data_IF_104495975360
#
_entry.id   IF_104495975360
#
_cell.length_a   1.000
_cell.length_b   1.000
_cell.length_c   1.000
_cell.angle_alpha   90.00
_cell.angle_beta   90.00
_cell.angle_gamma   90.00
#
_symmetry.space_group_name_H-M   'P 1'
#
loop_
_entity.id
_entity.type
_entity.pdbx_description
1 polymer ?
#
# COMPACT_ATOMS: atom_id res chain seq x y z
N UNK A 1 -25.19 -3.74 -22.60
CA UNK A 1 -24.47 -3.03 -22.63
C UNK A 1 -23.39 -3.11 -21.50
N UNK A 2 -22.52 -4.01 -21.24
CA UNK A 2 -22.06 -3.48 -19.95
C UNK A 2 -21.23 -2.39 -20.13
N UNK A 3 -21.59 -1.76 -19.17
CA UNK A 3 -21.14 -0.31 -18.54
C UNK A 3 -19.69 -0.31 -18.68
N UNK A 4 -18.46 -0.17 -19.55
CA UNK A 4 -17.16 -0.56 -19.00
C UNK A 4 -16.61 -0.05 -17.67
N UNK A 5 -15.82 -0.84 -17.24
CA UNK A 5 -15.22 -0.33 -15.71
C UNK A 5 -14.09 0.97 -16.08
N UNK A 6 -14.60 2.40 -15.21
CA UNK A 6 -13.93 3.53 -15.67
C UNK A 6 -13.05 3.80 -14.28
N UNK A 7 -12.29 3.46 -13.72
CA UNK A 7 -11.44 3.56 -12.43
C UNK A 7 -11.93 5.47 -12.22
N UNK A 8 -11.22 6.31 -12.75
CA UNK A 8 -11.18 7.42 -12.99
C UNK A 8 -12.62 8.03 -12.29
N UNK A 9 -14.03 7.46 -12.85
CA UNK A 9 -15.03 8.15 -12.69
C UNK A 9 -15.84 7.08 -11.45
N UNK A 10 -15.19 5.53 -10.96
CA UNK A 10 -15.81 5.70 -9.93
C UNK A 10 -14.95 5.85 -8.84
N UNK A 11 -13.99 6.70 -8.95
CA UNK A 11 -13.14 6.84 -7.99
C UNK A 11 -13.92 8.37 -7.55
N UNK A 12 -14.01 9.18 -8.82
CA UNK A 12 -14.80 10.30 -8.23
C UNK A 12 -16.25 10.30 -7.41
N UNK A 13 -16.99 9.39 -8.04
CA UNK A 13 -18.13 9.00 -7.39
C UNK A 13 -17.58 8.66 -5.43
N UNK A 14 -16.84 7.93 -5.68
CA UNK A 14 -16.08 7.41 -4.37
C UNK A 14 -15.90 8.45 -3.38
N UNK A 15 -15.43 9.64 -3.70
CA UNK A 15 -14.76 10.71 -3.12
C UNK A 15 -16.15 11.62 -2.73
N UNK A 16 -17.24 11.65 -3.57
CA UNK A 16 -18.79 12.06 -3.12
C UNK A 16 -19.43 11.62 -1.67
N UNK A 17 -19.23 10.14 -2.19
CA UNK A 17 -19.68 9.22 -1.01
C UNK A 17 -18.92 9.43 0.41
N UNK A 18 -17.57 9.27 0.37
CA UNK A 18 -16.82 8.87 1.45
C UNK A 18 -15.69 10.29 1.44
N UNK A 19 -15.68 11.34 2.21
CA UNK A 19 -15.57 12.30 2.13
C UNK A 19 -14.42 12.33 2.99
N UNK A 20 -13.42 13.01 2.44
CA UNK A 20 -11.93 13.58 3.68
C UNK A 20 -12.12 13.90 5.04
N UNK A 21 -12.23 13.36 5.97
CA UNK A 21 -12.08 14.27 6.78
C UNK A 21 -10.61 14.48 7.69
N UNK A 22 -10.84 14.94 8.75
CA UNK A 22 -9.30 15.53 9.25
C UNK A 22 -8.63 15.73 10.92
N UNK A 23 -7.73 15.12 11.08
CA UNK A 23 -7.50 15.15 12.16
C UNK A 23 -6.38 15.82 12.50
N UNK A 24 -6.11 16.32 13.91
CA UNK A 24 -4.94 17.16 14.44
C UNK A 24 -3.90 15.70 15.25
N UNK A 25 -2.98 15.84 15.18
CA UNK A 25 -1.71 14.70 15.38
C UNK A 25 -0.52 15.20 15.06
N UNK A 26 -0.28 15.04 16.55
CA UNK A 26 1.37 15.81 17.01
C UNK A 26 1.29 17.72 16.26
N UNK A 27 0.03 18.31 16.49
CA UNK A 27 -0.20 19.69 15.78
C UNK A 27 -0.15 19.62 14.26
N UNK A 28 0.30 18.41 13.72
CA UNK A 28 -0.21 18.10 12.28
C UNK A 28 -1.58 17.96 11.82
N UNK A 29 -1.80 18.25 10.94
CA UNK A 29 -3.05 18.41 10.25
C UNK A 29 -3.63 17.08 9.48
N UNK A 30 -3.66 16.16 9.12
CA UNK A 30 -3.53 15.00 8.62
C UNK A 30 -4.95 14.72 8.06
N UNK A 31 -5.62 14.31 6.43
CA UNK A 31 -6.97 14.19 5.92
C UNK A 31 -6.80 12.89 5.67
N UNK A 32 -7.63 11.89 6.17
CA UNK A 32 -8.34 10.88 6.03
C UNK A 32 -9.38 10.37 5.51
N UNK A 33 -9.56 9.53 4.69
CA UNK A 33 -11.15 8.51 4.93
C UNK A 33 -11.24 7.52 5.73
N UNK A 34 -12.75 7.75 6.28
CA UNK A 34 -12.85 6.46 7.32
C UNK A 34 -14.24 6.16 7.45
N UNK A 35 -14.83 4.81 6.92
CA UNK A 35 -16.06 4.81 6.71
C UNK A 35 -16.11 3.39 6.98
N UNK A 36 -17.10 2.33 6.18
CA UNK A 36 -17.63 1.04 5.99
C UNK A 36 -18.16 0.65 7.33
N UNK A 37 -18.68 -0.42 7.78
CA UNK A 37 -19.53 -0.94 8.24
C UNK A 37 -19.51 -1.06 10.31
N UNK A 38 -19.96 -0.30 10.45
CA UNK A 38 -20.05 0.52 12.05
C UNK A 38 -19.96 -0.63 12.95
N UNK A 39 -18.95 -0.85 13.67
CA UNK A 39 -18.94 -1.75 14.90
C UNK A 39 -17.93 -3.15 14.17
N UNK A 40 -17.49 -3.08 13.32
CA UNK A 40 -16.73 -3.60 12.62
C UNK A 40 -15.19 -3.72 12.47
N UNK A 41 -14.25 -4.49 12.62
CA UNK A 41 -12.97 -4.44 12.76
C UNK A 41 -12.50 -3.85 11.61
N UNK A 42 -11.36 -2.82 11.90
CA UNK A 42 -10.61 -1.25 11.27
C UNK A 42 -9.65 -2.11 10.22
N UNK A 43 -9.77 -2.25 8.66
CA UNK A 43 -8.71 -2.17 7.96
C UNK A 43 -7.79 -1.00 8.14
N UNK A 44 -6.57 -0.90 8.33
CA UNK A 44 -5.69 0.08 8.08
C UNK A 44 -4.85 -0.34 6.80
N UNK A 45 -5.46 0.36 5.89
CA UNK A 45 -4.54 0.61 4.11
C UNK A 45 -3.32 1.07 4.44
N UNK A 46 -2.43 0.31 4.41
CA UNK A 46 -0.78 1.01 3.51
C UNK A 46 -0.95 1.00 2.03
N UNK A 47 -0.23 2.03 1.65
CA UNK A 47 -0.51 2.73 0.52
C UNK A 47 1.11 2.55 -0.43
N UNK A 48 1.61 2.18 -1.79
CA UNK A 48 2.55 2.27 -2.17
C UNK A 48 2.76 3.80 -2.80
N UNK A 49 3.92 4.11 -2.87
CA UNK A 49 3.91 5.54 -3.79
C UNK A 49 3.16 6.46 -3.39
N UNK A 50 2.83 6.44 -2.02
CA UNK A 50 1.62 7.48 -1.79
C UNK A 50 0.46 7.36 -2.77
N UNK A 51 -0.11 6.10 -3.16
CA UNK A 51 -1.17 6.57 -4.54
C UNK A 51 -2.25 5.70 -3.66
N UNK A 52 -2.98 6.37 -2.68
CA UNK A 52 -3.98 6.47 -1.55
C UNK A 52 -4.68 5.54 -2.82
N UNK A 53 -5.33 6.07 -3.96
CA UNK A 53 -6.34 5.87 -4.82
C UNK A 53 -6.33 4.54 -4.75
N UNK A 54 -5.41 3.35 -4.96
CA UNK A 54 -5.71 2.01 -5.38
C UNK A 54 -6.28 1.48 -3.85
N UNK A 55 -7.08 1.82 -2.93
CA UNK A 55 -7.54 1.35 -1.73
C UNK A 55 -9.19 1.40 -2.12
N UNK A 56 -9.41 2.83 -3.52
CA UNK A 56 -10.77 2.42 -3.60
C UNK A 56 -11.70 1.30 -3.70
N UNK A 57 -11.21 0.21 -4.92
CA UNK A 57 -12.06 -0.64 -5.06
C UNK A 57 -12.78 -1.55 -3.76
N UNK A 58 -11.09 -1.40 -2.96
CA UNK A 58 -11.28 -2.52 -1.66
C UNK A 58 -11.98 -1.79 -0.58
N UNK A 59 -11.60 -0.79 -0.73
CA UNK A 59 -12.76 0.36 0.23
C UNK A 59 -14.60 0.30 0.12
N UNK A 60 -14.92 0.23 -0.95
CA UNK A 60 -15.98 -0.30 -1.11
C UNK A 60 -16.77 -1.29 -1.07
N UNK A 61 -15.88 -2.17 -1.23
CA UNK A 61 -16.04 -3.56 -1.37
C UNK A 61 -15.94 -3.89 0.24
N UNK A 62 -14.62 -4.04 0.81
CA UNK A 62 -14.26 -4.51 1.81
C UNK A 62 -15.47 -3.52 2.78
N UNK A 63 -15.42 -2.68 2.66
CA UNK A 63 -16.11 -1.99 3.45
C UNK A 63 -17.58 -1.78 3.91
N UNK A 64 -18.22 -2.71 3.09
CA UNK A 64 -19.48 -4.10 3.42
C UNK A 64 -19.66 -4.56 4.53
N UNK A 65 -18.28 -5.18 4.58
CA UNK A 65 -18.31 -5.83 6.47
C UNK A 65 -17.30 -5.95 7.42
N UNK A 66 -16.64 -4.76 6.69
CA UNK A 66 -15.54 -3.72 7.61
C UNK A 66 -15.64 -2.64 8.15
N UNK A 67 -14.53 -1.86 8.54
CA UNK A 67 -14.43 -0.52 8.73
C UNK A 67 -12.87 -0.37 8.19
N UNK A 68 -13.02 0.54 7.56
CA UNK A 68 -11.85 1.48 6.87
C UNK A 68 -11.09 2.44 7.17
N UNK A 69 -9.60 2.79 7.04
CA UNK A 69 -9.20 3.76 7.60
C UNK A 69 -7.94 3.59 6.20
N UNK A 70 -7.99 4.93 5.22
CA UNK A 70 -6.86 5.58 4.07
C UNK A 70 -6.90 6.97 4.79
N UNK A 71 -5.75 6.74 4.46
CA UNK A 71 -4.88 8.07 5.43
C UNK A 71 -3.54 8.67 4.27
N UNK A 72 -3.56 10.19 4.13
CA UNK A 72 -2.52 11.09 3.58
C UNK A 72 -0.96 10.92 4.30
N UNK A 73 -0.37 10.23 3.78
CA UNK A 73 1.16 9.91 4.30
C UNK A 73 1.48 11.92 4.96
N UNK A 74 2.30 12.09 6.33
CA UNK A 74 2.12 13.09 6.83
C UNK A 74 3.90 13.11 5.99
N UNK A 75 3.84 14.24 5.27
CA UNK A 75 5.21 15.27 4.08
C UNK A 75 6.41 15.43 5.14
N UNK A 76 5.95 15.72 6.32
CA UNK A 76 7.23 15.96 7.22
C UNK A 76 7.75 14.98 7.95
N UNK A 77 7.22 13.92 7.77
CA UNK A 77 8.42 12.43 8.18
C UNK A 77 9.92 12.37 7.15
N UNK A 78 10.86 11.72 8.14
CA UNK A 78 11.88 11.84 8.16
C UNK A 78 12.12 10.49 7.62
N UNK A 79 11.37 9.24 7.59
CA UNK A 79 11.92 7.66 7.56
C UNK A 79 10.85 7.40 7.59
N UNK A 80 10.62 6.01 7.61
CA UNK A 80 9.56 4.86 7.67
C UNK A 80 9.33 4.51 9.23
N UNK A 81 10.02 5.08 10.07
CA UNK A 81 9.69 5.09 11.33
C UNK A 81 9.02 5.93 12.08
N UNK A 82 8.80 6.76 11.57
CA UNK A 82 8.39 8.28 11.64
C UNK A 82 6.88 7.91 11.03
N UNK A 83 7.03 8.19 10.16
CA UNK A 83 5.46 7.04 8.87
C UNK A 83 5.08 6.39 9.83
N UNK A 84 5.13 5.39 10.26
CA UNK A 84 4.78 4.30 11.27
C UNK A 84 3.90 4.83 12.32
N UNK A 85 4.80 5.12 13.38
CA UNK A 85 4.72 6.05 14.61
C UNK A 85 3.53 6.91 14.80
N UNK A 86 3.64 7.55 13.63
CA UNK A 86 2.42 8.62 12.97
C UNK A 86 0.92 8.18 12.97
N UNK A 87 1.06 7.20 12.06
CA UNK A 87 -0.18 5.75 12.04
C UNK A 87 -0.72 5.88 13.49
N UNK A 88 0.26 5.05 14.20
CA UNK A 88 -0.11 4.78 15.66
C UNK A 88 -0.80 5.55 16.58
N UNK A 89 -0.50 7.11 16.27
CA UNK A 89 -0.80 8.17 16.93
C UNK A 89 -1.67 8.81 16.29
N UNK A 90 -2.39 8.34 14.98
CA UNK A 90 -3.52 8.90 14.07
C UNK A 90 -4.68 7.31 14.58
N UNK A 91 -4.33 6.26 14.78
CA UNK A 91 -5.43 5.60 15.40
C UNK A 91 -5.34 5.86 16.40
N UNK A 92 -4.74 6.00 17.75
CA UNK A 92 -5.25 6.21 18.97
C UNK A 92 -5.94 7.75 19.19
N UNK A 93 -6.01 8.56 18.10
CA UNK A 93 -6.34 9.73 18.30
C UNK A 93 -8.01 9.70 17.57
N UNK A 94 -8.29 8.36 16.75
CA UNK A 94 -9.50 7.82 16.28
C UNK A 94 -10.00 7.02 17.19
N UNK A 95 -9.69 6.76 18.30
CA UNK A 95 -10.13 5.77 19.08
C UNK A 95 -10.01 4.15 18.85
N UNK A 96 -8.90 3.79 18.08
CA UNK A 96 -9.05 2.52 17.19
C UNK A 96 -7.74 1.94 17.94
N UNK A 97 -8.05 1.07 18.63
CA UNK A 97 -6.83 0.02 19.23
C UNK A 97 -6.52 -0.69 18.27
N UNK A 98 -7.56 -1.89 17.10
CA UNK A 98 -7.04 -2.99 17.01
C UNK A 98 -6.80 -2.71 15.16
N UNK A 99 -5.73 -2.92 14.57
CA UNK A 99 -6.46 -2.75 12.58
C UNK A 99 -6.01 -4.42 12.52
N UNK A 100 -6.50 -4.25 11.19
CA UNK A 100 -6.17 -5.62 10.02
C UNK A 100 -5.10 -4.43 9.20
N UNK A 101 -3.87 -5.01 8.85
CA UNK A 101 -2.91 -4.36 8.27
C UNK A 101 -3.36 -5.22 6.91
N UNK A 102 -3.29 -4.19 5.48
CA UNK A 102 -3.28 -3.97 4.42
C UNK A 102 -2.55 -3.26 3.24
N UNK A 103 -1.42 -3.79 2.80
CA UNK A 103 -0.35 -3.08 2.37
C UNK A 103 0.08 -3.64 0.98
N UNK A 104 0.40 -2.64 -0.01
CA UNK A 104 0.85 -2.80 -1.33
C UNK A 104 2.14 -2.15 -1.48
N UNK A 105 2.73 -2.60 -2.66
CA UNK A 105 4.70 -2.62 -2.64
C UNK A 105 5.20 -1.78 -1.30
N UNK A 106 5.78 -0.96 -1.52
CA UNK A 106 6.48 -0.55 -0.17
C UNK A 106 5.43 0.18 0.93
N UNK A 107 4.07 0.26 0.76
CA UNK A 107 2.96 0.13 1.38
C UNK A 107 2.77 -1.15 1.84
N UNK A 108 3.17 -2.36 1.27
CA UNK A 108 3.50 -3.36 2.28
C UNK A 108 4.81 -3.66 2.91
N UNK A 109 5.42 -3.19 3.10
CA UNK A 109 7.29 -3.44 3.73
C UNK A 109 6.60 -1.92 4.80
N UNK A 110 5.84 -0.77 5.12
CA UNK A 110 5.25 -0.38 6.22
C UNK A 110 4.13 -1.13 6.86
N UNK A 111 3.12 -2.09 6.23
CA UNK A 111 2.74 -2.38 7.24
C UNK A 111 3.34 -4.24 8.32
N UNK A 112 4.87 -4.35 7.15
CA UNK A 112 5.18 -5.25 8.45
C UNK A 112 6.08 -4.62 9.20
N UNK A 113 6.41 -2.82 9.13
CA UNK A 113 7.41 -2.28 10.10
C UNK A 113 6.20 -1.76 11.40
N UNK A 114 4.88 -1.54 10.99
CA UNK A 114 4.04 -1.42 11.59
C UNK A 114 3.73 -2.59 12.64
N UNK A 115 3.58 -3.88 12.13
CA UNK A 115 3.38 -5.01 12.88
C UNK A 115 4.32 -5.27 13.83
N UNK A 116 5.67 -4.76 13.53
CA UNK A 116 7.04 -5.40 13.89
C UNK A 116 6.62 -4.59 15.10
N UNK A 117 6.51 -3.02 14.92
CA UNK A 117 6.46 -1.74 16.61
C UNK A 117 5.44 -1.72 17.07
N UNK A 118 4.47 -2.21 16.73
CA UNK A 118 2.89 -2.07 17.43
C UNK A 118 1.99 -3.29 16.96
N UNK A 119 2.57 -4.42 17.52
CA UNK A 119 2.12 -5.14 18.22
C UNK A 119 0.93 -6.02 18.67
N UNK A 120 0.75 -4.96 19.59
CA UNK A 120 -0.38 -4.90 20.58
C UNK A 120 -1.61 -4.62 19.66
N UNK A 121 -1.09 -3.97 18.36
CA UNK A 121 -2.59 -2.81 17.66
C UNK A 121 -2.75 -3.69 16.55
N UNK A 122 -2.34 -5.15 16.21
CA UNK A 122 -2.33 -5.82 14.98
C UNK A 122 -3.44 -7.32 15.29
N UNK A 123 -4.65 -7.21 14.32
CA UNK A 123 -5.31 -8.54 14.36
C UNK A 123 -4.74 -9.32 13.59
N UNK A 124 -4.53 -9.16 12.43
CA UNK A 124 -4.38 -10.11 10.50
C UNK A 124 -3.10 -8.76 9.64
N UNK A 125 -2.52 -9.49 9.37
CA UNK A 125 -2.00 -8.71 8.08
C UNK A 125 -1.95 -9.55 6.46
N UNK A 126 -2.02 -8.44 5.83
CA UNK A 126 -2.27 -9.21 4.42
C UNK A 126 -1.46 -8.14 3.45
N UNK A 127 -0.59 -9.09 2.71
CA UNK A 127 0.28 -8.38 2.22
C UNK A 127 0.35 -8.57 0.45
N UNK A 128 0.32 -7.60 -0.49
CA UNK A 128 0.11 -8.02 -1.81
C UNK A 128 1.38 -7.54 -2.46
N UNK A 129 1.90 -7.65 -3.58
CA UNK A 129 3.18 -7.43 -4.92
C UNK A 129 4.28 -6.24 -3.72
N UNK A 130 4.77 -6.99 -3.07
CA UNK A 130 5.44 -6.19 -1.87
C UNK A 130 6.90 -7.26 -1.60
N UNK A 131 7.63 -6.64 -1.05
CA UNK A 131 9.17 -7.43 -0.68
C UNK A 131 9.16 -7.14 0.75
N UNK A 132 10.11 -7.63 1.61
CA UNK A 132 10.70 -7.66 2.90
C UNK A 132 11.72 -7.16 3.37
N UNK A 133 12.30 -6.45 4.04
CA UNK A 133 13.42 -5.78 4.75
C UNK A 133 14.39 -7.50 4.91
N UNK A 134 14.71 -7.54 4.33
CA UNK A 134 16.40 -8.53 4.08
C UNK A 134 17.84 -8.37 3.52
N UNK A 135 19.00 -8.53 3.81
CA UNK A 135 20.01 -8.64 3.42
C UNK A 135 20.50 -8.07 2.05
N UNK A 136 19.26 -8.90 0.97
CA UNK A 136 19.52 -8.23 -0.56
C UNK A 136 18.47 -7.20 -0.62
N UNK A 137 17.12 -6.71 -0.09
CA UNK A 137 16.70 -5.52 0.06
C UNK A 137 17.60 -4.55 0.24
N UNK A 138 18.18 -4.30 1.42
CA UNK A 138 18.96 -3.45 1.84
C UNK A 138 20.39 -3.26 0.64
N UNK A 139 20.85 -4.20 0.42
CA UNK A 139 22.15 -3.99 -0.59
C UNK A 139 21.54 -3.44 -1.51
N UNK A 140 20.30 -3.70 -2.64
CA UNK A 140 19.62 -2.57 -3.49
C UNK A 140 19.65 -1.46 -3.43
N UNK A 141 18.96 -1.35 -2.20
CA UNK A 141 18.84 0.09 -2.12
C UNK A 141 20.08 1.07 -1.63
N UNK A 142 20.66 0.60 -1.20
CA UNK A 142 22.57 1.07 -1.10
C UNK A 142 23.40 1.13 -2.16
N UNK A 143 22.97 0.38 -3.13
CA UNK A 143 23.73 0.45 -4.81
C UNK A 143 23.19 1.87 -5.00
N UNK A 144 22.13 2.66 -4.68
CA UNK A 144 21.23 3.47 -5.14
C UNK A 144 21.44 4.57 -4.37
N UNK A 145 22.84 4.38 -3.30
CA UNK A 145 23.18 5.62 -2.46
C UNK A 145 23.44 7.05 -2.96
N UNK A 146 23.88 7.00 -4.47
CA UNK A 146 24.26 8.33 -5.26
C UNK A 146 22.64 8.57 -6.22
N UNK A 147 22.49 7.62 -6.62
CA UNK A 147 21.44 7.80 -7.51
C UNK A 147 20.36 8.45 -7.19
N UNK A 148 19.57 7.95 -6.01
CA UNK A 148 18.26 8.43 -5.81
C UNK A 148 18.79 9.77 -4.99
N UNK A 149 19.76 10.39 -4.31
CA UNK A 149 19.73 11.72 -3.86
C UNK A 149 19.63 12.57 -4.90
N UNK A 150 20.40 12.48 -6.40
CA UNK A 150 20.46 13.23 -7.10
C UNK A 150 19.53 13.25 -8.61
N UNK A 151 18.67 11.89 -8.57
CA UNK A 151 17.33 11.81 -8.47
C UNK A 151 16.09 12.85 -8.29
N UNK A 152 16.31 12.60 -6.67
CA UNK A 152 15.41 13.69 -6.01
C UNK A 152 15.79 14.86 -6.35
N UNK A 153 16.73 15.52 -6.25
CA UNK A 153 17.30 16.63 -6.57
C UNK A 153 16.80 17.24 -8.13
N UNK A 154 17.33 16.41 -9.07
CA UNK A 154 16.98 16.83 -10.44
C UNK A 154 15.27 16.85 -10.39
N UNK A 155 14.36 15.68 -9.84
CA UNK A 155 13.32 15.63 -10.08
C UNK A 155 12.57 17.15 -9.44
N UNK A 156 13.13 18.07 -8.68
CA UNK A 156 12.80 19.12 -8.09
C UNK A 156 12.52 20.27 -9.03
N UNK A 157 13.38 20.25 -10.07
CA UNK A 157 13.68 20.95 -11.19
C UNK A 157 12.46 20.95 -12.18
N UNK A 158 12.12 19.84 -12.50
CA UNK A 158 11.05 19.16 -13.46
C UNK A 158 9.84 19.56 -12.84
N UNK A 159 9.10 20.64 -13.78
CA UNK A 159 7.51 20.89 -13.42
C UNK A 159 6.54 19.59 -13.43
N UNK A 160 5.72 19.97 -12.11
CA UNK A 160 4.39 19.11 -12.12
C UNK A 160 3.95 18.42 -13.16
N UNK A 161 3.56 19.08 -14.36
CA UNK A 161 2.63 18.48 -15.59
C UNK A 161 3.88 17.67 -16.17
N UNK A 162 4.90 17.82 -16.45
CA UNK A 162 6.15 17.42 -17.45
C UNK A 162 6.29 15.76 -16.27
N UNK A 163 6.54 16.09 -14.88
CA UNK A 163 6.48 14.29 -14.07
C UNK A 163 5.55 13.75 -14.33
N UNK A 164 4.22 14.38 -14.24
CA UNK A 164 2.80 13.44 -14.58
C UNK A 164 2.78 13.09 -15.79
N UNK A 165 3.21 13.70 -17.12
CA UNK A 165 2.99 13.06 -18.25
C UNK A 165 4.22 12.03 -18.14
N UNK A 166 5.35 12.28 -17.33
CA UNK A 166 6.42 10.92 -17.18
C UNK A 166 5.92 9.17 -16.58
N UNK A 167 5.08 10.03 -15.74
CA UNK A 167 4.69 8.60 -14.68
C UNK A 167 3.50 8.14 -15.85
N UNK A 168 2.81 8.62 -16.22
CA UNK A 168 1.59 8.25 -17.21
C UNK A 168 2.45 7.40 -17.66
N UNK A 169 3.22 7.84 -19.13
CA UNK A 169 3.95 7.00 -19.72
C UNK A 169 4.71 6.16 -19.35
N UNK A 170 4.84 5.72 -17.75
CA UNK A 170 5.79 4.92 -17.48
C UNK A 170 4.57 3.77 -16.94
N UNK A 171 3.81 4.22 -16.02
CA UNK A 171 2.72 3.54 -16.26
C UNK A 171 2.23 2.10 -17.22
N UNK A 172 2.60 2.66 -18.31
CA UNK A 172 1.80 1.53 -19.52
C UNK A 172 3.00 0.60 -19.28
N UNK A 173 4.34 0.36 -18.48
CA UNK A 173 5.18 -0.97 -18.36
C UNK A 173 4.35 -1.42 -17.40
N UNK A 174 3.90 -0.82 -16.26
CA UNK A 174 3.51 -2.04 -15.43
C UNK A 174 2.29 -2.52 -15.50
N UNK A 175 1.29 -1.71 -16.64
CA UNK A 175 0.34 -2.77 -17.59
C UNK A 175 0.46 -3.62 -18.39
N UNK A 176 1.54 -3.73 -18.71
CA UNK A 176 2.07 -4.40 -20.31
C UNK A 176 1.43 -6.12 -20.35
N UNK A 177 1.44 -6.25 -19.07
CA UNK A 177 0.67 -7.81 -19.02
C UNK A 177 -0.53 -8.38 -18.42
N UNK A 178 -1.63 -7.07 -18.25
CA UNK A 178 -2.96 -7.26 -18.15
C UNK A 178 -3.32 -7.33 -19.29
N UNK A 179 -5.02 -7.60 -19.46
CA UNK A 179 -5.99 -7.64 -20.64
C UNK A 179 -6.00 -6.10 -20.70
N UNK A 180 -6.55 -5.59 -22.34
CA UNK A 180 -6.83 -4.76 -22.80
C UNK A 180 -7.94 -3.57 -22.01
N UNK A 181 -8.88 -4.20 -21.23
CA UNK A 181 -9.89 -3.89 -20.43
C UNK A 181 -9.05 -3.42 -19.09
N UNK A 182 -8.27 -4.86 -19.08
CA UNK A 182 -7.22 -3.96 -17.22
C UNK A 182 -6.31 -2.46 -17.62
N UNK A 183 -6.25 -2.86 -19.02
CA UNK A 183 -4.82 -1.53 -19.12
C UNK A 183 -5.67 -0.47 -19.29
N UNK A 184 -7.16 -0.52 -19.63
CA UNK A 184 -7.87 0.64 -19.87
C UNK A 184 -8.26 1.10 -17.95
N UNK A 185 -8.99 -0.13 -17.46
CA UNK A 185 -8.96 0.67 -16.02
C UNK A 185 -8.30 1.31 -15.47
N UNK A 186 -6.75 0.55 -15.25
CA UNK A 186 -5.43 0.88 -14.68
C UNK A 186 -4.82 2.54 -15.60
N UNK A 187 -5.34 2.91 -16.23
CA UNK A 187 -4.72 3.76 -16.54
C UNK A 187 -5.69 5.24 -16.16
N UNK A 188 -7.11 4.64 -16.20
CA UNK A 188 -7.98 5.52 -15.09
C UNK A 188 -7.56 5.54 -13.88
N UNK A 189 -6.90 4.63 -13.11
CA UNK A 189 -6.20 5.09 -11.74
C UNK A 189 -5.20 5.90 -11.95
N UNK A 190 -4.36 5.88 -12.92
CA UNK A 190 -2.81 6.99 -12.80
C UNK A 190 -3.46 8.32 -13.31
N UNK A 191 -4.46 7.87 -13.96
CA UNK A 191 -5.26 9.55 -14.12
C UNK A 191 -5.80 10.17 -13.04
N UNK A 192 -5.72 9.46 -12.03
CA UNK A 192 -7.62 9.48 -10.72
C UNK A 192 -5.54 10.13 -10.41
N UNK A 193 -4.69 9.17 -9.85
CA UNK A 193 -3.54 9.77 -8.93
C UNK A 193 -3.24 11.28 -9.20
N UNK A 194 -2.58 11.23 -10.52
CA UNK A 194 -2.24 12.07 -11.24
C UNK A 194 -2.92 13.76 -11.32
N UNK A 195 -4.38 13.34 -10.76
CA UNK A 195 -5.29 14.84 -10.46
C UNK A 195 -5.35 15.35 -9.22
N UNK A 196 -4.23 14.68 -8.58
CA UNK A 196 -3.75 15.73 -7.12
C UNK A 196 -2.49 16.30 -7.61
N UNK A 197 -2.59 17.99 -7.36
CA UNK A 197 -1.86 19.03 -7.56
C UNK A 197 -0.86 18.61 -6.78
N UNK A 198 -0.83 18.06 -5.51
CA UNK A 198 0.49 17.58 -4.73
C UNK A 198 0.94 16.39 -4.99
N UNK A 199 0.50 15.43 -5.78
CA UNK A 199 1.09 14.13 -6.25
C UNK A 199 2.89 14.21 -6.26
N UNK A 200 3.00 15.02 -6.69
CA UNK A 200 4.78 15.12 -6.96
C UNK A 200 5.31 15.07 -5.56
N UNK A 201 5.15 16.21 -4.68
CA UNK A 201 5.69 16.10 -3.02
C UNK A 201 5.39 14.59 -2.75
N UNK A 202 4.21 13.81 -2.67
CA UNK A 202 4.35 13.28 -2.25
C UNK A 202 4.90 11.72 -2.49
N UNK A 203 5.05 11.77 -4.15
CA UNK A 203 5.85 11.06 -4.96
C UNK A 203 7.24 11.22 -4.26
N UNK A 204 7.66 12.49 -4.38
CA UNK A 204 9.47 12.88 -3.44
C UNK A 204 9.38 12.15 -2.16
N UNK A 205 8.00 12.33 -1.69
CA UNK A 205 8.34 11.96 -0.54
C UNK A 205 8.60 10.51 -0.19
N UNK A 206 7.84 9.75 -0.67
CA UNK A 206 7.71 8.29 -0.50
C UNK A 206 9.38 7.59 -1.17
N UNK A 207 10.06 8.32 -2.15
CA UNK A 207 10.87 7.57 -2.75
C UNK A 207 12.30 8.42 -1.40
N UNK A 208 12.55 9.52 -0.50
CA UNK A 208 13.07 9.29 0.29
C UNK A 208 12.65 8.66 1.72
N UNK A 209 11.59 8.25 1.86
CA UNK A 209 11.38 7.23 3.14
C UNK A 209 11.98 5.75 2.75
N UNK A 210 11.51 5.39 1.23
CA UNK A 210 11.81 3.92 1.20
C UNK A 210 13.44 4.16 0.71
N UNK A 211 14.49 5.24 0.47
CA UNK A 211 15.69 5.60 0.57
C UNK A 211 15.68 4.96 1.78
N UNK A 212 15.48 5.91 2.51
CA UNK A 212 16.04 5.29 4.08
C UNK A 212 15.98 4.15 4.68
N UNK A 213 15.09 3.25 4.32
CA UNK A 213 15.27 1.75 4.52
C UNK A 213 16.47 1.03 4.42
N UNK A 214 18.02 1.76 3.50
CA UNK A 214 18.99 1.06 3.47
C UNK A 214 20.08 0.49 4.82
N UNK A 215 19.70 1.11 5.76
CA UNK A 215 19.95 1.13 7.06
C UNK A 215 18.93 0.53 8.28
N UNK A 216 17.66 -0.04 7.62
CA UNK A 216 17.04 -0.47 8.21
C UNK A 216 17.51 -1.59 9.01
N UNK A 217 16.80 -1.96 10.37
CA UNK A 217 17.23 -4.01 10.55
C UNK A 217 16.31 -4.60 9.99
N UNK A 218 17.30 -5.43 9.81
CA UNK A 218 16.60 -6.80 8.97
C UNK A 218 15.46 -7.38 9.49
N UNK A 219 14.20 -7.92 9.07
CA UNK A 219 13.28 -8.37 9.47
C UNK A 219 13.41 -9.76 9.98
N UNK A 220 13.15 -10.62 11.08
CA UNK A 220 12.78 -11.63 11.66
C UNK A 220 11.65 -12.58 11.75
N UNK A 221 11.68 -14.08 11.98
CA UNK A 221 10.35 -14.12 12.34
C UNK A 221 9.88 -13.97 13.56
N UNK A 222 10.62 -13.77 14.90
CA UNK A 222 10.55 -13.49 15.95
C UNK A 222 9.55 -11.92 16.20
N UNK A 223 9.76 -11.11 14.49
CA UNK A 223 9.39 -9.91 14.84
C UNK A 223 7.51 -9.85 14.76
N UNK A 224 7.56 -11.52 14.16
CA UNK A 224 5.45 -11.41 13.53
C UNK A 224 5.76 -12.76 14.11
N UNK A 225 5.95 -13.37 14.94
CA UNK A 225 5.54 -14.58 15.40
C UNK A 225 4.50 -14.36 16.18
N UNK A 226 3.96 -13.92 16.91
CA UNK A 226 2.71 -13.48 17.77
C UNK A 226 1.40 -13.29 16.36
N UNK A 227 1.61 -13.44 15.10
CA UNK A 227 0.72 -13.20 13.54
C UNK A 227 1.08 -14.73 13.20
N UNK A 228 1.04 -15.73 13.77
CA UNK A 228 1.12 -16.96 13.22
C UNK A 228 -0.11 -17.24 12.69
N UNK A 229 -0.24 -18.00 11.87
CA UNK A 229 -1.84 -18.16 10.62
C UNK A 229 -2.52 -17.41 10.76
N UNK A 230 -2.27 -15.67 10.54
CA UNK A 230 -3.05 -14.66 10.69
C UNK A 230 -2.34 -13.95 9.49
N UNK A 231 -1.19 -14.01 8.49
CA UNK A 231 -0.45 -13.08 7.57
C UNK A 231 -1.17 -14.30 6.52
N UNK A 232 -1.48 -13.64 5.63
CA UNK A 232 -1.47 -14.01 4.08
C UNK A 232 -0.79 -12.94 3.20
N UNK A 233 -0.51 -13.95 2.35
CA UNK A 233 0.51 -13.59 1.65
C UNK A 233 -0.35 -13.12 0.03
N UNK A 234 -0.18 -12.47 -1.24
CA UNK A 234 -0.21 -12.57 -2.34
C UNK A 234 0.84 -12.21 -3.30
N UNK A 235 1.14 -13.27 -3.78
CA UNK A 235 2.05 -12.78 -5.08
C UNK A 235 1.94 -12.83 -6.33
N UNK A 236 1.88 -11.65 -7.26
CA UNK A 236 1.45 -11.65 -8.77
C UNK A 236 2.45 -12.54 -9.78
N UNK A 237 1.94 -13.37 -10.44
CA UNK A 237 2.43 -14.27 -10.90
C UNK A 237 3.89 -13.20 -12.06
N UNK A 238 3.15 -12.12 -12.53
CA UNK A 238 4.04 -11.51 -13.53
C UNK A 238 4.48 -9.87 -12.70
N UNK A 239 4.60 -10.23 -11.62
CA UNK A 239 5.28 -8.66 -11.12
C UNK A 239 6.76 -8.71 -11.45
N UNK A 240 6.82 -7.08 -10.95
CA UNK A 240 7.95 -6.80 -11.62
C UNK A 240 9.02 -7.09 -10.15
N UNK A 241 9.13 -7.35 -9.54
CA UNK A 241 9.72 -7.94 -8.75
C UNK A 241 10.70 -9.02 -9.02
N UNK A 242 11.43 -9.66 -8.76
CA UNK A 242 12.55 -10.83 -8.81
C UNK A 242 11.57 -11.80 -8.30
N UNK A 243 12.13 -13.01 -8.79
CA UNK A 243 11.10 -14.22 -8.19
C UNK A 243 11.76 -14.45 -6.91
N UNK A 244 13.27 -14.51 -6.76
CA UNK A 244 13.87 -14.60 -5.31
C UNK A 244 13.40 -13.92 -4.74
N UNK A 245 13.19 -12.71 -4.95
CA UNK A 245 12.77 -11.36 -3.93
C UNK A 245 11.76 -11.88 -3.40
N UNK A 246 10.19 -12.13 -4.08
CA UNK A 246 8.85 -12.93 -3.87
C UNK A 246 9.16 -14.16 -3.00
N UNK A 247 10.44 -14.90 -2.99
CA UNK A 247 10.41 -16.42 -2.66
C UNK A 247 10.85 -15.91 -0.96
N UNK A 248 11.57 -15.09 -0.98
CA UNK A 248 12.40 -14.60 0.35
C UNK A 248 11.07 -13.81 1.46
N UNK A 249 10.16 -13.00 0.42
CA UNK A 249 9.04 -12.93 1.30
C UNK A 249 8.23 -14.01 2.45
N UNK A 250 7.79 -14.62 0.89
CA UNK A 250 7.46 -16.04 1.20
C UNK A 250 7.59 -16.78 2.25
N UNK A 251 9.58 -17.32 2.36
CA UNK A 251 10.26 -18.06 3.05
C UNK A 251 9.83 -17.58 4.56
N UNK A 252 10.09 -15.78 4.90
CA UNK A 252 9.85 -15.59 5.99
C UNK A 252 8.62 -15.99 7.00
N UNK A 253 7.49 -15.48 5.96
CA UNK A 253 6.15 -15.82 6.63
C UNK A 253 5.56 -17.58 6.48
N UNK A 254 6.51 -18.29 5.33
CA UNK A 254 5.98 -19.38 5.67
C UNK A 254 6.24 -20.00 6.70
N UNK A 255 7.73 -19.67 7.61
CA UNK A 255 7.64 -19.83 8.97
C UNK A 255 6.87 -19.97 9.89
N UNK A 256 5.92 -19.08 9.82
CA UNK A 256 5.09 -18.55 10.72
C UNK A 256 3.59 -18.72 10.04
N UNK A 257 3.18 -19.78 9.75
CA UNK A 257 2.13 -20.47 8.69
C UNK A 257 0.86 -19.58 8.50
N UNK A 258 1.70 -18.52 7.33
CA UNK A 258 1.32 -17.99 6.61
C UNK A 258 0.48 -18.37 5.37
N UNK A 259 -0.43 -18.06 4.92
CA UNK A 259 -1.44 -18.29 3.93
C UNK A 259 -0.54 -17.55 2.44
N UNK A 260 -0.26 -18.48 1.69
CA UNK A 260 0.58 -18.14 0.79
C UNK A 260 0.11 -18.48 -0.60
N UNK A 261 -0.47 -17.38 -1.17
CA UNK A 261 -0.95 -17.62 -2.91
C UNK A 261 -0.64 -17.27 -3.89
N UNK A 262 -0.51 -17.56 -5.20
CA UNK A 262 0.28 -16.81 -6.42
C UNK A 262 -1.43 -16.70 -6.93
N UNK A 263 -1.36 -15.17 -7.52
CA UNK A 263 -2.21 -14.50 -7.87
C UNK A 263 -2.64 -13.89 -9.05
N UNK A 264 -3.49 -13.97 -9.87
CA UNK A 264 -3.11 -13.31 -11.43
C UNK A 264 -2.78 -12.21 -11.57
N UNK A 265 -1.99 -11.42 -12.83
CA UNK A 265 -1.78 -10.42 -13.04
C UNK A 265 -0.40 -9.96 -12.37
N UNK A 266 -0.22 -8.60 -12.92
CA UNK A 266 1.56 -7.97 -12.40
C UNK A 266 1.39 -7.34 -11.16
N UNK A 267 2.39 -6.47 -11.05
CA UNK A 267 2.22 -5.27 -10.08
C UNK A 267 1.22 -4.56 -10.01
N UNK A 268 0.42 -4.29 -10.56
CA UNK A 268 -0.88 -3.56 -10.54
C UNK A 268 -2.22 -4.49 -10.65
N UNK A 269 -1.96 -5.86 -10.95
CA UNK A 269 -3.13 -6.77 -10.81
C UNK A 269 -3.68 -6.70 -9.40
N UNK A 270 -3.77 -6.47 -8.20
CA UNK A 270 -4.32 -5.93 -7.10
C UNK A 270 -5.16 -4.73 -7.28
N UNK A 271 -4.60 -3.95 -8.30
CA UNK A 271 -5.72 -2.85 -8.98
C UNK A 271 -7.28 -3.31 -9.66
N UNK A 272 -6.11 -3.27 -11.04
CA UNK A 272 -6.83 -3.85 -11.82
C UNK A 272 -7.82 -5.17 -11.82
N UNK A 273 -7.67 -6.10 -11.09
CA UNK A 273 -8.38 -7.29 -10.98
C UNK A 273 -8.47 -7.89 -9.54
N UNK A 274 -8.66 -6.34 -8.78
CA UNK A 274 -9.18 -6.21 -7.52
C UNK A 274 -10.17 -7.47 -6.69
N UNK A 275 -11.16 -7.51 -7.76
CA UNK A 275 -12.00 -8.73 -7.17
C UNK A 275 -11.69 -9.44 -6.99
N UNK A 276 -10.63 -10.34 -7.16
CA UNK A 276 -9.97 -11.68 -7.44
C UNK A 276 -9.20 -11.33 -6.06
N UNK A 277 -8.21 -10.30 -5.66
CA UNK A 277 -7.47 -10.03 -4.60
C UNK A 277 -8.73 -10.04 -3.91
N UNK A 278 -9.86 -9.37 -3.07
CA UNK A 278 -10.54 -9.45 -2.46
C UNK A 278 -11.71 -10.65 -1.82
N UNK A 279 -11.68 -11.60 -3.22
CA UNK A 279 -12.13 -12.97 -2.62
C UNK A 279 -11.65 -13.93 -1.45
N UNK A 280 -10.23 -13.15 -1.83
CA UNK A 280 -9.31 -14.16 -1.27
C UNK A 280 -9.09 -13.88 0.35
N UNK A 281 -8.80 -12.51 0.10
CA UNK A 281 -8.46 -11.48 1.56
C UNK A 281 -10.08 -11.93 2.28
N UNK A 282 -11.17 -11.61 1.71
CA UNK A 282 -12.13 -11.84 2.92
C UNK A 282 -12.27 -13.33 3.07
N UNK A 283 -12.12 -14.71 1.77
CA UNK A 283 -12.21 -16.16 2.77
C UNK A 283 -10.99 -16.27 3.77
N UNK A 284 -9.61 -15.41 3.92
CA UNK A 284 -8.96 -15.40 4.42
C UNK A 284 -8.95 -14.98 6.44
N UNK A 285 -9.80 -13.84 6.23
CA UNK A 285 -10.69 -13.25 7.05
C UNK A 285 -11.21 -14.03 8.21
N UNK A 286 -12.31 -14.42 7.26
CA UNK A 286 -13.17 -15.12 7.63
C UNK A 286 -12.98 -16.55 8.04
N UNK A 287 -12.04 -16.93 7.44
CA UNK A 287 -11.65 -18.19 8.21
C UNK A 287 -10.90 -17.92 9.64
N UNK A 288 -10.26 -16.98 9.56
CA UNK A 288 -9.48 -16.21 10.63
C UNK A 288 -10.09 -15.93 11.93
N UNK A 289 -11.71 -15.83 11.62
CA UNK A 289 -12.97 -15.08 12.58
C UNK A 289 -12.75 -13.84 12.71
N UNK A 290 -12.17 -13.52 11.94
CA UNK A 290 -12.22 -11.56 12.09
C UNK A 290 -13.01 -10.77 11.08
#
# INVERSE_FOLDING_TARGET
>A
MHDSRDFKKEYDAFLIKVLYQTAVVDNVKVRYQYGGKEGAPVILFFHGLEMQEMWMPYAERLGQKYRFLIYEYPLHTANADEQIDFAAKLLKALSIEKVILIGASDGGVYAQIFAKRHPEAVLAMILTTTLTIDSDYVRDIQKERFSTPLFLLLLKLVPAKTELKLLLKKSTGFLACESEEDREYGRGFYEAVASDLNYKQRFMHSFKCVYMLRDYPLFKERDFAYLRGKIQVLLPEKDIFKKEDQDRLADLFRKLDAEILTVPGGHVGFIVQAECYMDLMEKFLEKNGI
#
